data_IF_109332359196
#
_entry.id   IF_109332359196
#
_cell.length_a   1.000
_cell.length_b   1.000
_cell.length_c   1.000
_cell.angle_alpha   90.00
_cell.angle_beta   90.00
_cell.angle_gamma   90.00
#
_symmetry.space_group_name_H-M   'P 1'
#
loop_
_entity.id
_entity.type
_entity.pdbx_description
1 polymer ?
#
# COMPACT_ATOMS: atom_id res chain seq x y z
N UNK A 1 29.64 8.31 -6.08
CA UNK A 1 30.91 8.11 -6.56
C UNK A 1 31.73 8.13 -5.08
N UNK A 2 31.97 9.50 -4.35
CA UNK A 2 32.87 9.53 -3.32
C UNK A 2 31.71 8.60 -1.48
N UNK A 3 30.58 8.79 -1.93
CA UNK A 3 29.95 8.27 -0.66
C UNK A 3 30.03 6.72 -0.90
N UNK A 4 29.97 6.10 -1.92
CA UNK A 4 29.99 4.70 -2.27
C UNK A 4 31.23 4.31 -1.21
N UNK A 5 32.38 5.04 -1.90
CA UNK A 5 33.71 4.54 -1.23
C UNK A 5 33.90 4.88 -0.24
N UNK A 6 33.36 5.81 0.52
CA UNK A 6 33.51 6.23 2.06
C UNK A 6 32.27 5.31 2.82
N UNK A 7 31.39 4.55 2.14
CA UNK A 7 30.51 3.46 3.02
C UNK A 7 31.38 2.18 2.68
N UNK A 8 32.22 1.63 1.82
CA UNK A 8 33.44 1.06 1.05
C UNK A 8 34.36 0.81 2.20
N UNK A 9 34.97 1.73 2.99
CA UNK A 9 35.67 1.92 3.75
C UNK A 9 35.76 1.82 5.12
N UNK A 10 33.79 1.95 5.39
CA UNK A 10 33.41 1.99 6.79
C UNK A 10 33.07 0.62 7.26
N UNK A 11 32.83 -0.43 5.85
CA UNK A 11 32.52 -1.67 6.22
C UNK A 11 33.93 -2.38 6.00
N UNK A 12 34.92 -1.95 5.02
CA UNK A 12 36.17 -3.12 5.48
C UNK A 12 36.83 -2.68 6.52
N UNK A 13 36.67 -1.54 7.47
CA UNK A 13 37.28 -0.82 9.01
C UNK A 13 36.47 -2.44 9.87
N UNK A 14 35.37 -2.24 9.48
CA UNK A 14 34.08 -2.69 10.66
C UNK A 14 34.92 -4.04 10.77
N UNK A 15 34.74 -5.07 8.91
CA UNK A 15 35.17 -5.87 9.28
C UNK A 15 36.64 -6.62 9.65
N UNK A 16 37.66 -5.41 9.38
CA UNK A 16 38.73 -5.43 9.54
C UNK A 16 38.69 -5.92 11.37
N UNK A 17 38.35 -4.75 11.94
CA UNK A 17 37.99 -4.92 13.74
C UNK A 17 37.42 -5.99 14.48
N UNK A 18 36.56 -6.85 13.66
CA UNK A 18 35.90 -7.42 13.89
C UNK A 18 36.50 -9.10 13.78
N UNK A 19 37.10 -9.25 12.73
CA UNK A 19 38.71 -9.81 11.80
C UNK A 19 39.47 -9.89 13.99
N UNK A 20 40.26 -9.14 13.53
CA UNK A 20 41.06 -8.84 15.05
C UNK A 20 40.75 -9.67 16.22
N UNK A 21 39.25 -8.88 16.77
CA UNK A 21 38.66 -9.15 17.88
C UNK A 21 38.19 -10.76 18.02
N UNK A 22 38.06 -10.87 16.87
CA UNK A 22 37.77 -12.53 16.67
C UNK A 22 39.30 -13.80 16.95
N UNK A 23 40.07 -12.97 16.07
CA UNK A 23 41.37 -13.95 16.60
C UNK A 23 41.96 -13.62 17.97
N UNK A 24 41.41 -12.45 18.32
CA UNK A 24 42.04 -12.29 19.88
C UNK A 24 41.54 -12.89 20.69
N UNK A 25 40.21 -13.62 20.63
CA UNK A 25 38.87 -14.39 21.29
C UNK A 25 39.48 -16.02 20.92
N UNK A 26 40.03 -16.13 19.60
CA UNK A 26 40.27 -17.16 19.39
C UNK A 26 41.50 -17.83 20.08
N UNK A 27 42.41 -17.07 19.82
CA UNK A 27 44.34 -17.50 20.54
C UNK A 27 44.11 -17.63 22.06
N UNK A 28 43.20 -16.84 22.74
CA UNK A 28 42.77 -16.64 24.44
C UNK A 28 42.45 -18.04 24.29
N UNK A 29 41.04 -18.43 23.26
CA UNK A 29 40.21 -19.92 23.84
C UNK A 29 41.29 -20.77 23.62
N UNK A 30 41.97 -21.15 22.61
CA UNK A 30 43.13 -22.15 22.40
C UNK A 30 44.28 -22.00 23.17
N UNK A 31 44.45 -20.77 24.11
CA UNK A 31 45.42 -20.54 25.37
C UNK A 31 44.57 -21.24 26.94
N UNK A 32 43.51 -21.14 26.87
CA UNK A 32 42.77 -21.54 27.75
C UNK A 32 42.36 -23.09 27.89
N UNK A 33 42.33 -23.68 26.64
CA UNK A 33 41.79 -24.59 26.33
C UNK A 33 43.46 -25.78 26.34
N UNK A 34 44.49 -25.50 26.28
CA UNK A 34 45.90 -25.47 26.56
C UNK A 34 46.38 -26.01 27.99
N UNK A 35 45.37 -24.78 28.66
CA UNK A 35 45.83 -24.69 30.30
C UNK A 35 45.23 -25.92 31.02
N UNK A 36 43.77 -25.94 30.69
CA UNK A 36 42.71 -27.08 30.87
C UNK A 36 42.84 -28.48 30.41
N UNK A 37 43.36 -29.07 29.44
CA UNK A 37 43.67 -30.31 29.25
C UNK A 37 42.79 -31.39 28.57
N UNK A 38 41.64 -30.73 28.23
CA UNK A 38 40.20 -31.23 27.72
C UNK A 38 39.74 -30.42 27.16
N UNK A 39 39.41 -30.06 26.12
CA UNK A 39 38.34 -29.39 24.87
C UNK A 39 37.29 -30.57 24.68
N UNK A 40 36.32 -29.92 25.24
CA UNK A 40 34.82 -30.75 24.72
C UNK A 40 34.44 -30.83 23.45
N UNK A 41 34.13 -32.20 22.93
CA UNK A 41 34.21 -32.01 21.65
C UNK A 41 33.01 -31.24 20.97
N UNK A 42 32.31 -30.51 21.60
CA UNK A 42 31.26 -29.62 21.13
C UNK A 42 32.05 -28.02 21.17
N UNK A 43 32.71 -27.73 21.75
CA UNK A 43 33.37 -26.66 21.62
C UNK A 43 34.64 -26.49 20.21
N UNK A 44 35.18 -27.78 20.46
CA UNK A 44 35.71 -27.76 18.48
C UNK A 44 34.63 -27.75 17.32
N UNK A 45 33.80 -28.16 17.56
CA UNK A 45 32.98 -28.69 16.70
C UNK A 45 32.37 -27.09 16.30
N UNK A 46 32.12 -26.25 17.50
CA UNK A 46 31.83 -24.68 17.18
C UNK A 46 32.97 -24.16 16.73
N UNK A 47 33.93 -24.27 17.15
CA UNK A 47 35.27 -23.46 16.25
C UNK A 47 35.19 -23.92 14.76
N UNK A 48 35.50 -25.17 14.82
CA UNK A 48 35.65 -25.12 12.85
C UNK A 48 34.20 -25.03 12.50
N UNK A 49 32.78 -25.19 13.00
CA UNK A 49 31.52 -24.16 12.02
C UNK A 49 31.57 -22.92 11.81
N UNK A 50 32.84 -22.17 13.29
CA UNK A 50 32.91 -20.65 12.88
C UNK A 50 33.63 -20.58 11.76
N UNK A 51 34.97 -21.22 12.05
CA UNK A 51 35.87 -21.21 10.62
C UNK A 51 35.70 -21.49 9.56
N UNK A 52 34.58 -22.58 8.88
CA UNK A 52 33.89 -22.04 8.00
C UNK A 52 33.36 -21.25 7.54
N UNK A 53 32.30 -21.07 8.46
CA UNK A 53 30.93 -19.74 8.35
C UNK A 53 32.29 -18.28 7.49
N UNK A 54 33.22 -18.45 8.66
CA UNK A 54 34.10 -17.32 8.22
C UNK A 54 34.82 -17.18 6.82
N UNK A 55 35.19 -18.42 6.53
CA UNK A 55 35.98 -18.87 5.14
C UNK A 55 34.92 -18.43 4.39
N UNK A 56 33.42 -18.39 4.59
CA UNK A 56 32.50 -17.97 3.06
C UNK A 56 31.96 -16.76 3.47
N UNK A 57 32.59 -16.22 4.56
CA UNK A 57 32.18 -14.59 4.22
C UNK A 57 33.68 -13.83 3.91
N UNK A 58 34.87 -14.58 3.97
CA UNK A 58 35.90 -13.82 3.13
C UNK A 58 35.82 -14.17 1.62
N UNK A 59 35.48 -15.23 1.07
CA UNK A 59 35.07 -15.21 -0.27
C UNK A 59 34.27 -14.91 -0.75
N UNK A 60 32.99 -14.40 0.22
CA UNK A 60 32.09 -13.46 -0.56
C UNK A 60 32.43 -12.08 -0.54
N UNK A 61 33.21 -11.34 0.57
CA UNK A 61 34.08 -10.80 0.58
C UNK A 61 34.44 -10.07 -0.88
N UNK A 62 35.13 -11.18 -1.29
CA UNK A 62 36.40 -11.12 -2.07
C UNK A 62 35.79 -11.13 -3.68
N UNK A 63 34.44 -12.16 -3.84
CA UNK A 63 33.23 -11.69 -4.89
C UNK A 63 33.23 -10.60 -5.03
N UNK A 64 32.56 -9.82 -3.46
CA UNK A 64 31.98 -8.63 -3.80
C UNK A 64 33.26 -7.07 -4.38
N UNK A 65 34.03 -7.53 -3.82
CA UNK A 65 35.61 -6.69 -4.41
C UNK A 65 35.90 -6.85 -5.89
N UNK A 66 35.37 -7.85 -6.65
CA UNK A 66 35.73 -8.24 -7.73
C UNK A 66 34.58 -7.42 -8.71
N UNK A 67 33.42 -7.89 -8.52
CA UNK A 67 32.32 -7.10 -8.73
C UNK A 67 31.83 -5.79 -8.68
N UNK A 68 32.88 -5.14 -7.79
CA UNK A 68 32.42 -3.86 -7.28
C UNK A 68 33.80 -2.73 -8.48
N UNK A 69 35.13 -3.88 -8.53
CA UNK A 69 35.85 -3.80 -9.32
C UNK A 69 35.16 -3.79 -10.95
N UNK A 70 34.52 -4.52 -11.56
CA UNK A 70 34.15 -4.73 -12.78
C UNK A 70 33.37 -3.89 -13.46
N UNK A 71 32.26 -3.36 -12.31
CA UNK A 71 31.44 -2.19 -12.25
C UNK A 71 31.81 -0.68 -12.56
N UNK A 72 32.86 -0.66 -11.53
CA UNK A 72 33.88 0.42 -11.83
C UNK A 72 34.57 0.53 -13.30
N UNK A 73 35.01 -0.71 -13.71
CA UNK A 73 35.75 -0.53 -15.01
C UNK A 73 34.65 -0.54 -16.10
N UNK A 74 33.29 -1.05 -16.44
CA UNK A 74 32.04 -0.78 -16.98
C UNK A 74 31.48 1.00 -16.83
N UNK A 75 31.72 1.15 -16.07
CA UNK A 75 31.60 2.46 -15.72
C UNK A 75 32.55 3.88 -16.06
N UNK A 76 33.84 3.41 -16.20
CA UNK A 76 34.64 3.94 -17.09
C UNK A 76 34.63 3.63 -18.12
N UNK A 77 34.44 2.61 -18.60
CA UNK A 77 34.25 2.03 -20.42
C UNK A 77 33.00 2.89 -21.11
N UNK A 78 32.10 3.07 -20.05
CA UNK A 78 30.49 4.02 -20.27
C UNK A 78 31.28 5.39 -21.26
N UNK A 79 30.92 5.39 -22.54
CA UNK A 79 31.52 6.21 -23.58
C UNK A 79 30.54 7.49 -22.39
N UNK A 80 31.17 8.52 -22.39
CA UNK A 80 30.42 10.06 -21.85
C UNK A 80 29.50 10.40 -22.73
N UNK A 81 28.52 9.36 -23.04
CA UNK A 81 27.21 10.08 -24.18
C UNK A 81 26.68 10.59 -23.03
N UNK A 82 27.51 12.18 -22.57
CA UNK A 82 26.31 13.58 -22.51
C UNK A 82 27.64 14.20 -21.95
N UNK A 83 29.07 14.36 -22.62
CA UNK A 83 29.44 15.76 -22.86
C UNK A 83 28.23 16.83 -23.52
N UNK A 84 27.39 17.54 -22.54
CA UNK A 84 26.96 18.79 -23.07
C UNK A 84 27.41 19.24 -24.23
N UNK A 85 27.14 19.68 -24.88
CA UNK A 85 27.78 19.98 -26.39
C UNK A 85 26.79 21.54 -25.77
N UNK A 86 27.75 21.97 -25.19
CA UNK A 86 27.63 23.48 -25.28
C UNK A 86 27.32 24.03 -26.66
N UNK A 87 25.98 23.96 -26.73
CA UNK A 87 25.70 25.07 -27.99
C UNK A 87 26.15 26.30 -27.81
N UNK A 88 27.26 26.38 -28.51
CA UNK A 88 27.55 28.22 -28.28
C UNK A 88 26.05 29.04 -28.38
N UNK A 89 25.82 29.90 -27.92
CA UNK A 89 24.22 30.59 -28.20
C UNK A 89 25.10 31.61 -29.19
N UNK A 90 24.41 32.03 -30.17
CA UNK A 90 25.18 33.15 -30.94
C UNK A 90 25.56 34.30 -30.59
N UNK A 91 25.61 34.75 -29.34
CA UNK A 91 26.26 35.92 -28.52
C UNK A 91 27.53 35.45 -28.40
N UNK A 92 28.32 34.07 -27.96
CA UNK A 92 29.16 33.92 -28.01
C UNK A 92 29.80 33.44 -29.10
N UNK A 93 29.47 32.85 -30.06
CA UNK A 93 29.72 32.55 -31.37
C UNK A 93 30.09 33.76 -31.93
N UNK A 94 29.78 34.70 -31.64
CA UNK A 94 30.01 36.42 -32.07
C UNK A 94 31.30 36.74 -31.44
N UNK A 95 31.17 36.16 -30.08
CA UNK A 95 32.34 36.91 -29.13
C UNK A 95 33.35 36.24 -28.86
N UNK A 96 33.57 34.74 -29.74
CA UNK A 96 34.55 34.15 -29.63
C UNK A 96 34.95 34.19 -30.96
N UNK A 97 34.91 34.70 -32.36
CA UNK A 97 35.21 35.24 -33.46
C UNK A 97 36.45 36.00 -33.24
N UNK A 98 37.35 35.74 -34.50
CA UNK A 98 38.68 36.19 -34.22
C UNK A 98 38.25 38.00 -35.38
N UNK A 99 37.29 37.74 -36.44
CA UNK A 99 37.12 39.07 -36.55
C UNK A 99 36.64 39.87 -35.84
N UNK A 100 36.04 39.31 -34.52
CA UNK A 100 35.32 40.81 -33.42
C UNK A 100 36.87 41.13 -32.81
N UNK A 101 37.57 39.93 -32.14
CA UNK A 101 39.21 40.51 -31.98
C UNK A 101 40.13 40.93 -32.60
N UNK A 102 40.25 40.95 -34.38
CA UNK A 102 40.98 42.03 -34.39
C UNK A 102 40.11 43.67 -34.98
N UNK A 103 39.28 43.46 -34.98
CA UNK A 103 38.14 44.68 -34.99
C UNK A 103 38.53 45.73 -33.67
N UNK A 104 38.12 44.79 -32.45
CA UNK A 104 38.65 45.69 -31.27
C UNK A 104 39.94 46.05 -30.90
N UNK A 105 41.33 45.79 -31.67
CA UNK A 105 42.03 46.10 -31.35
C UNK A 105 42.46 47.14 -32.98
N UNK A 106 41.65 46.93 -33.83
CA UNK A 106 41.83 47.92 -34.93
C UNK A 106 40.84 48.98 -35.04
N UNK A 107 40.58 50.24 -33.64
CA UNK A 107 39.77 50.98 -33.60
C UNK A 107 40.21 52.41 -34.76
N UNK A 108 39.62 52.59 -35.83
CA UNK A 108 39.71 53.25 -36.90
C UNK A 108 38.31 53.54 -37.11
N UNK A 109 37.87 54.70 -37.21
CA UNK A 109 36.12 54.63 -37.07
C UNK A 109 35.47 54.60 -39.01
N UNK A 110 34.15 54.15 -38.34
CA UNK A 110 33.62 54.05 -39.99
C UNK A 110 33.42 52.39 -40.69
N UNK A 111 34.39 51.45 -40.18
CA UNK A 111 34.48 49.97 -40.96
C UNK A 111 33.25 49.27 -40.36
N UNK A 112 32.37 48.83 -41.11
CA UNK A 112 31.32 47.41 -40.93
C UNK A 112 31.68 46.25 -41.02
N UNK A 113 31.70 45.55 -39.91
CA UNK A 113 32.27 43.80 -39.86
C UNK A 113 31.12 43.27 -39.90
N UNK A 114 31.05 42.40 -41.17
CA UNK A 114 30.05 41.20 -41.18
C UNK A 114 30.66 39.68 -40.73
N UNK A 115 29.98 39.54 -39.53
CA UNK A 115 30.07 38.37 -39.05
C UNK A 115 29.08 37.31 -39.58
N UNK A 116 29.61 36.55 -40.74
CA UNK A 116 28.48 35.14 -40.84
C UNK A 116 28.36 34.47 -39.81
N UNK A 117 27.10 34.40 -39.52
CA UNK A 117 26.59 33.62 -37.75
C UNK A 117 25.88 32.61 -39.15
N UNK A 118 26.40 31.06 -39.01
CA UNK A 118 25.38 29.93 -39.21
C UNK A 118 24.07 30.12 -38.91
N UNK A 119 22.97 29.96 -39.57
CA UNK A 119 22.23 30.14 -39.35
C UNK A 119 21.55 28.91 -38.65
N UNK A 120 20.81 29.27 -37.65
CA UNK A 120 20.51 28.54 -36.33
C UNK A 120 19.88 27.20 -37.02
N UNK A 121 20.14 26.08 -37.14
CA UNK A 121 19.42 25.20 -37.58
C UNK A 121 17.40 24.86 -36.84
N UNK A 122 16.97 25.11 -37.11
CA UNK A 122 15.53 24.63 -36.36
C UNK A 122 15.03 23.45 -36.56
N UNK A 123 14.64 23.22 -35.79
CA UNK A 123 13.76 21.44 -35.63
C UNK A 123 13.15 20.91 -37.17
N UNK A 124 12.68 22.14 -37.57
CA UNK A 124 12.07 21.59 -38.82
C UNK A 124 12.95 21.67 -40.45
N UNK A 125 14.33 21.58 -39.77
CA UNK A 125 15.65 21.52 -40.70
C UNK A 125 15.89 20.08 -40.69
N UNK A 126 15.52 19.91 -39.39
CA UNK A 126 16.40 18.49 -39.00
C UNK A 126 15.29 17.10 -39.51
N UNK A 127 16.14 16.44 -40.20
CA UNK A 127 14.91 14.98 -40.93
C UNK A 127 14.78 14.27 -39.42
N UNK A 128 13.01 14.03 -39.51
CA UNK A 128 12.30 13.29 -38.57
C UNK A 128 13.59 12.40 -37.59
N UNK A 129 13.95 12.24 -36.60
CA UNK A 129 14.85 10.82 -35.88
C UNK A 129 15.88 11.33 -35.97
N UNK A 130 16.80 12.59 -36.14
CA UNK A 130 17.88 13.04 -35.41
C UNK A 130 17.93 13.92 -34.01
N UNK A 131 16.46 13.97 -33.78
CA UNK A 131 16.38 14.66 -32.36
C UNK A 131 15.41 13.67 -31.88
N UNK A 132 16.20 12.64 -31.28
CA UNK A 132 15.33 11.65 -30.09
C UNK A 132 15.06 12.26 -29.29
N UNK A 133 13.37 11.98 -29.12
CA UNK A 133 12.85 12.79 -27.59
C UNK A 133 13.14 11.77 -26.62
N UNK A 134 13.32 12.98 -25.45
CA UNK A 134 13.42 11.71 -24.14
C UNK A 134 12.54 11.37 -23.18
N UNK A 135 12.64 9.92 -23.75
CA UNK A 135 11.75 9.43 -22.72
C UNK A 135 11.84 9.11 -21.71
N UNK A 136 10.42 9.86 -20.61
CA UNK A 136 10.51 9.19 -19.49
C UNK A 136 10.32 7.94 -19.24
N UNK A 137 11.30 7.18 -18.19
CA UNK A 137 11.38 6.10 -17.98
C UNK A 137 9.88 5.60 -17.13
N UNK A 138 9.11 4.90 -16.95
CA UNK A 138 7.91 4.41 -16.36
C UNK A 138 7.06 4.72 -17.32
N UNK A 139 5.91 3.60 -16.42
CA UNK A 139 4.16 4.04 -17.36
C UNK A 139 3.85 4.83 -15.94
N UNK A 140 2.89 5.92 -16.27
CA UNK A 140 1.89 6.29 -15.20
C UNK A 140 0.55 5.71 -15.53
N UNK A 141 0.54 5.07 -14.15
CA UNK A 141 -0.34 4.20 -13.94
C UNK A 141 -1.43 5.37 -13.76
N UNK A 142 -2.75 5.05 -13.70
CA UNK A 142 -4.06 5.14 -13.30
C UNK A 142 -4.50 5.99 -11.99
N UNK A 143 -4.95 6.82 -11.33
CA UNK A 143 -5.32 7.33 -10.48
C UNK A 143 -5.91 5.58 -9.57
N UNK A 144 -6.12 5.36 -8.53
CA UNK A 144 -6.57 4.32 -8.10
C UNK A 144 -7.17 4.61 -6.73
N UNK A 145 -8.65 3.61 -6.37
CA UNK A 145 -9.49 4.24 -5.37
C UNK A 145 -8.53 3.70 -3.83
N UNK A 146 -8.49 4.52 -2.78
CA UNK A 146 -7.84 3.67 -1.90
C UNK A 146 -9.01 2.99 -1.06
N UNK A 147 -8.67 1.52 -1.10
CA UNK A 147 -9.12 0.13 -0.54
C UNK A 147 -9.07 0.32 1.25
N UNK A 148 -9.83 0.05 1.79
CA UNK A 148 -10.31 0.63 3.45
C UNK A 148 -10.34 -0.49 4.18
N UNK A 149 -11.43 -1.45 3.75
CA UNK A 149 -12.23 -2.39 4.70
C UNK A 149 -11.41 -3.26 5.50
N UNK A 150 -10.45 -3.80 5.36
CA UNK A 150 -9.63 -5.00 5.34
C UNK A 150 -8.92 -4.51 6.75
N UNK A 151 -8.49 -2.78 6.76
CA UNK A 151 -7.75 -2.04 8.03
C UNK A 151 -8.54 -1.98 9.06
N UNK A 152 -10.16 -1.88 9.02
CA UNK A 152 -10.95 -2.21 10.18
C UNK A 152 -11.48 -3.48 10.80
N UNK A 153 -11.16 -4.53 10.05
CA UNK A 153 -12.02 -5.98 10.09
C UNK A 153 -10.81 -6.56 10.70
N UNK A 154 -11.39 -7.68 11.94
CA UNK A 154 -10.28 -8.37 12.08
C UNK A 154 -9.93 -9.66 11.14
N UNK A 155 -8.46 -9.78 10.87
CA UNK A 155 -7.79 -10.69 10.08
C UNK A 155 -8.24 -12.13 11.03
N UNK A 156 -8.30 -13.19 9.96
CA UNK A 156 -8.19 -14.77 10.42
C UNK A 156 -7.44 -15.88 9.34
N UNK A 157 -7.44 -16.72 9.91
CA UNK A 157 -6.73 -17.77 8.29
C UNK A 157 -7.78 -18.97 8.40
N UNK A 158 -8.19 -19.60 7.47
CA UNK A 158 -8.84 -21.16 7.22
C UNK A 158 -7.89 -21.90 6.42
N UNK A 159 -7.87 -23.26 6.89
CA UNK A 159 -8.11 -24.15 5.88
C UNK A 159 -8.88 -24.65 5.32
N UNK A 160 -9.85 -24.55 6.01
CA UNK A 160 -11.42 -25.28 5.87
C UNK A 160 -11.72 -24.89 4.77
N UNK A 161 -13.07 -25.56 4.01
CA UNK A 161 -13.69 -24.69 2.63
C UNK A 161 -14.93 -24.18 3.52
N UNK A 162 -15.39 -24.05 4.36
CA UNK A 162 -16.37 -23.64 5.68
C UNK A 162 -16.27 -23.46 7.24
N UNK A 163 -16.32 -22.12 7.15
CA UNK A 163 -16.28 -22.00 8.95
C UNK A 163 -17.51 -22.37 9.93
N UNK A 164 -17.25 -23.31 10.47
CA UNK A 164 -18.47 -23.31 11.53
C UNK A 164 -18.23 -22.70 12.43
N UNK A 165 -19.02 -21.51 13.17
CA UNK A 165 -19.19 -20.57 14.78
C UNK A 165 -20.47 -20.34 14.69
N UNK A 166 -20.66 -20.48 16.30
CA UNK A 166 -21.76 -20.48 17.34
C UNK A 166 -21.66 -19.03 17.56
N UNK A 167 -23.40 -18.40 17.29
CA UNK A 167 -23.71 -17.33 17.65
C UNK A 167 -24.66 -17.45 18.83
N UNK A 168 -24.35 -17.00 20.13
CA UNK A 168 -25.11 -16.87 21.13
C UNK A 168 -26.60 -15.57 20.47
N UNK A 169 -27.87 -16.38 20.58
CA UNK A 169 -28.98 -15.53 20.15
C UNK A 169 -29.78 -14.79 21.53
N UNK A 170 -29.52 -15.63 22.37
CA UNK A 170 -30.54 -15.45 23.39
C UNK A 170 -29.97 -15.31 24.73
N UNK A 171 -30.34 -14.93 25.93
CA UNK A 171 -30.26 -14.89 26.89
C UNK A 171 -30.76 -14.51 28.05
N UNK A 172 -31.65 -15.48 28.55
CA UNK A 172 -33.00 -14.92 29.51
C UNK A 172 -32.21 -14.94 30.84
N UNK A 173 -31.97 -13.95 31.24
CA UNK A 173 -31.62 -13.77 33.17
C UNK A 173 -32.64 -13.44 33.98
N UNK A 174 -32.72 -14.52 34.87
CA UNK A 174 -34.04 -14.71 35.53
C UNK A 174 -33.64 -14.36 37.01
N UNK A 175 -31.90 -14.02 37.09
CA UNK A 175 -31.54 -13.86 38.35
C UNK A 175 -32.00 -12.84 39.61
N UNK A 176 -31.89 -12.92 40.53
CA UNK A 176 -33.56 -12.49 41.98
C UNK A 176 -32.78 -13.12 42.80
N UNK A 177 -32.50 -11.49 44.33
CA UNK A 177 -32.93 -12.22 45.41
C UNK A 177 -33.48 -13.18 45.81
N UNK A 178 -33.16 -14.00 46.34
CA UNK A 178 -34.21 -15.39 46.76
C UNK A 178 -33.90 -15.74 48.70
N UNK A 179 -34.88 -15.54 49.09
CA UNK A 179 -34.92 -15.95 50.70
C UNK A 179 -34.51 -17.09 50.57
N UNK A 180 -34.44 -17.41 51.93
CA UNK A 180 -33.97 -18.88 52.22
C UNK A 180 -34.90 -20.23 52.09
N UNK A 181 -34.60 -21.46 51.87
CA UNK A 181 -35.45 -22.28 51.37
C UNK A 181 -36.67 -22.30 50.31
N UNK A 182 -36.00 -21.42 49.73
CA UNK A 182 -36.96 -21.06 47.89
C UNK A 182 -36.68 -21.38 46.74
N UNK A 183 -37.29 -21.92 45.89
CA UNK A 183 -36.57 -22.38 44.38
C UNK A 183 -35.79 -21.24 43.83
N UNK A 184 -35.16 -21.50 43.22
CA UNK A 184 -34.29 -20.55 42.63
C UNK A 184 -34.39 -20.04 40.84
N UNK A 185 -34.73 -19.17 40.65
CA UNK A 185 -35.04 -19.11 39.32
C UNK A 185 -34.26 -19.04 38.36
N UNK A 186 -34.56 -19.87 37.48
CA UNK A 186 -33.52 -20.96 35.92
C UNK A 186 -33.53 -19.65 34.86
N UNK A 187 -32.34 -19.50 34.90
CA UNK A 187 -31.63 -18.55 33.61
C UNK A 187 -31.68 -19.51 32.14
N UNK A 188 -31.62 -18.86 30.75
CA UNK A 188 -31.53 -19.90 30.22
C UNK A 188 -31.00 -18.59 29.07
N UNK A 189 -29.31 -19.75 27.83
CA UNK A 189 -28.92 -19.51 27.13
C UNK A 189 -29.06 -19.91 25.76
N UNK A 190 -28.98 -19.03 24.34
CA UNK A 190 -29.55 -20.04 23.77
C UNK A 190 -28.51 -19.82 22.26
N UNK A 191 -28.01 -20.56 21.68
CA UNK A 191 -27.33 -20.20 20.55
C UNK A 191 -27.50 -20.88 19.50
N UNK A 192 -27.15 -20.41 18.71
CA UNK A 192 -27.44 -20.73 16.97
C UNK A 192 -26.17 -21.05 16.34
N UNK A 193 -25.99 -22.37 15.26
CA UNK A 193 -24.47 -22.68 14.51
C UNK A 193 -25.21 -21.57 13.63
N UNK A 194 -24.26 -21.37 12.96
CA UNK A 194 -23.62 -20.10 11.38
C UNK A 194 -22.54 -21.12 10.71
N UNK A 195 -22.86 -21.12 9.43
CA UNK A 195 -21.56 -21.70 8.86
C UNK A 195 -21.44 -20.54 7.43
N UNK A 196 -20.53 -20.19 7.42
CA UNK A 196 -20.19 -19.43 6.57
C UNK A 196 -19.01 -19.83 5.14
N UNK A 197 -19.24 -20.03 4.40
CA UNK A 197 -18.74 -20.98 2.99
C UNK A 197 -17.38 -19.70 2.51
N UNK A 198 -16.28 -20.26 1.92
CA UNK A 198 -15.49 -20.01 1.48
C UNK A 198 -15.80 -19.65 -0.29
N UNK A 199 -15.86 -18.05 -0.64
CA UNK A 199 -15.60 -17.85 -1.71
C UNK A 199 -14.34 -17.63 -2.49
N UNK A 200 -14.51 -18.09 -4.00
CA UNK A 200 -13.05 -17.37 -4.79
C UNK A 200 -13.38 -16.15 -5.38
N UNK A 201 -12.76 -14.90 -5.53
CA UNK A 201 -12.86 -14.30 -6.26
C UNK A 201 -11.00 -14.53 -7.29
N UNK A 202 -12.17 -14.06 -8.40
CA UNK A 202 -10.64 -13.74 -9.65
C UNK A 202 -11.19 -13.18 -10.96
N UNK A 203 -9.93 -13.12 -11.13
CA UNK A 203 -9.99 -12.60 -13.18
C UNK A 203 -8.55 -13.19 -13.98
N UNK A 204 -9.03 -12.72 -14.77
CA UNK A 204 -7.89 -13.21 -16.15
C UNK A 204 -7.33 -11.81 -16.95
N UNK A 205 -6.08 -12.33 -17.23
CA UNK A 205 -5.71 -11.05 -18.48
C UNK A 205 -4.77 -11.80 -19.32
N UNK A 206 -5.11 -11.32 -20.70
CA UNK A 206 -4.84 -11.66 -21.94
C UNK A 206 -3.08 -11.04 -22.32
N UNK A 207 -2.48 -11.50 -22.43
CA UNK A 207 -1.48 -10.39 -23.27
C UNK A 207 -0.58 -11.39 -23.86
N UNK A 208 -0.17 -10.68 -25.18
CA UNK A 208 1.14 -11.38 -26.38
C UNK A 208 2.52 -11.54 -25.24
N UNK A 209 2.89 -12.72 -25.51
CA UNK A 209 4.51 -12.74 -25.08
C UNK A 209 5.25 -12.23 -25.60
N UNK A 210 5.58 -11.67 -27.05
CA UNK A 210 5.98 -10.89 -27.37
C UNK A 210 6.19 -8.98 -26.59
N UNK A 211 5.17 -9.15 -26.40
CA UNK A 211 4.93 -7.57 -25.54
C UNK A 211 5.61 -7.59 -24.01
N UNK A 212 5.19 -9.24 -23.41
CA UNK A 212 5.77 -9.01 -22.49
C UNK A 212 7.44 -9.76 -22.48
N UNK A 213 8.08 -9.62 -22.94
CA UNK A 213 9.58 -10.39 -23.23
C UNK A 213 10.28 -8.71 -23.72
N UNK A 214 9.82 -7.93 -24.38
CA UNK A 214 9.96 -6.64 -24.93
C UNK A 214 9.81 -5.46 -23.69
N UNK A 215 8.87 -5.65 -23.16
CA UNK A 215 8.85 -4.42 -21.91
C UNK A 215 8.78 -5.63 -20.40
N UNK A 216 9.89 -5.25 -20.00
CA UNK A 216 9.86 -6.04 -18.62
C UNK A 216 8.86 -5.16 -17.25
N UNK A 217 9.04 -3.94 -17.59
CA UNK A 217 8.23 -2.83 -16.53
C UNK A 217 6.67 -3.25 -16.62
N UNK A 218 5.88 -3.55 -17.76
CA UNK A 218 5.07 -3.96 -18.34
C UNK A 218 4.32 -5.15 -17.51
N UNK A 219 4.96 -6.14 -17.21
CA UNK A 219 4.52 -7.03 -16.02
C UNK A 219 4.45 -7.18 -14.94
N UNK A 220 4.99 -6.23 -14.27
CA UNK A 220 4.78 -5.63 -13.41
C UNK A 220 3.99 -4.68 -12.65
N UNK A 221 3.61 -3.54 -14.09
CA UNK A 221 2.41 -3.15 -14.23
C UNK A 221 1.26 -4.36 -14.04
N UNK A 222 1.42 -4.99 -14.52
CA UNK A 222 -0.46 -5.51 -14.85
C UNK A 222 -0.58 -6.95 -13.65
N UNK A 223 0.67 -6.80 -13.10
CA UNK A 223 0.76 -7.86 -11.68
C UNK A 223 0.02 -7.10 -10.60
N UNK A 224 0.71 -5.96 -10.44
CA UNK A 224 0.07 -4.39 -9.57
C UNK A 224 -1.44 -4.47 -9.73
N UNK A 225 -1.49 -4.18 -10.90
CA UNK A 225 -2.78 -3.88 -11.51
C UNK A 225 -3.96 -4.59 -11.29
N UNK A 226 -3.56 -6.26 -11.80
CA UNK A 226 -4.62 -7.48 -11.12
C UNK A 226 -4.51 -7.56 -10.11
N UNK A 227 -3.70 -7.40 -8.96
CA UNK A 227 -3.76 -7.59 -7.33
C UNK A 227 -4.67 -6.73 -6.92
N UNK A 228 -4.61 -5.30 -7.37
CA UNK A 228 -5.51 -3.89 -7.17
C UNK A 228 -6.97 -4.73 -7.63
N UNK A 229 -7.29 -4.68 -8.80
CA UNK A 229 -8.74 -4.79 -9.47
C UNK A 229 -9.18 -6.56 -8.38
N UNK A 230 -7.99 -7.47 -7.65
CA UNK A 230 -8.72 -8.02 -7.01
C UNK A 230 -9.23 -7.58 -5.83
N UNK A 231 -8.68 -6.99 -5.31
CA UNK A 231 -8.61 -6.27 -3.89
C UNK A 231 -9.90 -5.61 -4.11
N UNK A 232 -10.40 -4.79 -5.00
CA UNK A 232 -11.43 -3.93 -5.13
C UNK A 232 -12.53 -4.87 -5.38
N UNK A 233 -12.38 -5.77 -6.03
CA UNK A 233 -13.38 -6.73 -6.08
C UNK A 233 -14.02 -7.22 -4.94
N UNK A 234 -13.06 -7.48 -4.31
CA UNK A 234 -12.96 -8.28 -2.82
C UNK A 234 -13.63 -7.17 -1.64
N UNK A 235 -13.48 -5.55 -1.61
CA UNK A 235 -13.39 -4.72 -0.70
C UNK A 235 -15.36 -4.84 -1.11
N UNK A 236 -15.68 -4.51 -2.43
CA UNK A 236 -17.22 -4.67 -2.91
C UNK A 236 -17.92 -5.70 -2.11
N UNK A 237 -17.71 -6.86 -2.41
CA UNK A 237 -17.73 -8.15 -1.67
C UNK A 237 -18.35 -8.87 -0.55
N UNK A 238 -17.15 -7.90 0.42
CA UNK A 238 -16.83 -7.59 2.13
C UNK A 238 -17.97 -6.52 2.30
N UNK A 239 -18.47 -5.52 1.43
CA UNK A 239 -19.55 -4.17 2.24
C UNK A 239 -20.67 -4.75 1.46
N UNK A 240 -21.41 -4.95 0.34
CA UNK A 240 -22.17 -4.95 -0.46
C UNK A 240 -22.40 -6.64 -1.11
N UNK A 241 -21.73 -7.50 -0.54
CA UNK A 241 -22.04 -8.86 -1.33
C UNK A 241 -23.27 -9.31 -0.75
N UNK A 242 -24.51 -9.82 -1.47
CA UNK A 242 -26.22 -10.30 -1.32
C UNK A 242 -26.05 -11.67 -0.45
N UNK A 243 -24.71 -12.23 -0.39
CA UNK A 243 -24.67 -13.48 0.22
C UNK A 243 -25.61 -14.50 -0.39
N UNK A 244 -25.98 -14.46 -1.99
CA UNK A 244 -26.61 -15.38 -3.04
C UNK A 244 -25.59 -16.41 -3.65
N UNK A 245 -25.76 -17.69 -3.63
CA UNK A 245 -24.87 -18.50 -4.18
C UNK A 245 -23.75 -18.71 -3.87
N UNK A 246 -22.84 -17.74 -4.52
CA UNK A 246 -21.29 -18.16 -4.46
C UNK A 246 -21.03 -16.47 -3.82
N UNK A 247 -21.86 -15.46 -3.73
CA UNK A 247 -21.35 -14.29 -3.51
C UNK A 247 -21.38 -14.23 -2.17
N UNK A 248 -20.09 -13.33 -1.04
CA UNK A 248 -20.15 -13.01 0.16
C UNK A 248 -21.54 -12.38 0.96
N UNK A 249 -21.61 -12.55 1.80
CA UNK A 249 -22.86 -12.11 2.82
C UNK A 249 -22.12 -10.74 3.35
N UNK A 250 -22.21 -9.89 2.65
CA UNK A 250 -21.53 -8.28 3.15
C UNK A 250 -22.02 -7.89 4.18
N UNK A 251 -20.83 -6.45 4.86
CA UNK A 251 -21.44 -6.35 6.22
C UNK A 251 -23.11 -4.84 6.22
N UNK A 252 -22.71 -4.53 4.79
CA UNK A 252 -24.13 -3.57 4.65
C UNK A 252 -25.60 -3.99 4.54
N UNK A 253 -25.92 -5.01 4.34
CA UNK A 253 -27.29 -6.26 3.77
C UNK A 253 -27.33 -6.52 5.34
N UNK A 254 -26.15 -7.01 5.98
CA UNK A 254 -26.66 -7.92 7.65
C UNK A 254 -26.58 -6.50 8.72
N UNK A 255 -25.98 -5.20 8.07
CA UNK A 255 -26.28 -4.01 9.14
C UNK A 255 -27.71 -3.84 9.88
N UNK A 256 -27.98 -3.38 11.00
CA UNK A 256 -29.06 -2.80 11.25
C UNK A 256 -29.14 -1.00 10.50
N UNK A 257 -30.78 -0.93 10.73
CA UNK A 257 -30.77 -0.05 9.66
C UNK A 257 -30.72 1.01 10.68
N UNK A 258 -30.39 2.03 10.30
CA UNK A 258 -29.85 3.55 11.33
C UNK A 258 -31.74 3.85 11.70
N UNK A 259 -31.85 3.77 13.01
CA UNK A 259 -33.49 3.83 13.70
C UNK A 259 -32.96 4.99 15.09
N UNK A 260 -32.84 6.38 14.95
CA UNK A 260 -32.39 7.07 16.43
C UNK A 260 -33.65 7.03 16.99
N UNK A 261 -32.76 6.90 18.40
CA UNK A 261 -33.70 6.68 19.86
C UNK A 261 -34.28 8.13 20.27
N UNK A 262 -33.79 9.16 20.04
CA UNK A 262 -34.47 10.38 19.60
C UNK A 262 -33.88 11.40 18.55
N UNK A 263 -35.50 12.08 18.71
CA UNK A 263 -34.92 13.51 17.03
C UNK A 263 -33.88 15.05 18.06
N UNK A 264 -33.36 15.21 16.98
CA UNK A 264 -32.55 16.31 17.46
C UNK A 264 -33.33 17.51 16.54
N UNK A 265 -33.34 18.87 17.60
CA UNK A 265 -34.07 19.65 16.64
C UNK A 265 -32.87 20.59 15.91
N UNK A 266 -33.00 20.40 14.80
CA UNK A 266 -32.51 20.84 13.81
C UNK A 266 -31.22 19.83 13.09
N UNK A 267 -31.35 18.69 13.33
CA UNK A 267 -30.54 17.85 13.07
C UNK A 267 -29.75 17.62 11.75
N UNK A 268 -28.06 17.58 11.97
CA UNK A 268 -26.94 17.70 11.17
C UNK A 268 -26.48 16.35 11.13
N UNK A 269 -25.57 15.88 9.40
CA UNK A 269 -24.74 14.69 9.63
C UNK A 269 -23.91 14.87 10.81
N UNK A 270 -23.57 15.39 11.45
CA UNK A 270 -22.66 15.11 13.28
C UNK A 270 -23.53 14.59 13.82
N UNK A 271 -24.90 14.85 13.84
CA UNK A 271 -25.76 14.14 14.91
C UNK A 271 -26.10 13.08 14.65
N UNK A 272 -26.80 12.84 13.28
CA UNK A 272 -26.95 11.36 12.66
C UNK A 272 -25.57 10.39 13.35
N UNK A 273 -24.27 10.64 12.78
CA UNK A 273 -23.32 9.89 13.27
C UNK A 273 -23.39 9.70 14.88
N UNK A 274 -23.72 10.75 15.54
CA UNK A 274 -23.50 10.54 17.44
C UNK A 274 -24.68 9.43 17.53
N UNK A 275 -25.79 9.66 16.89
CA UNK A 275 -27.20 8.87 17.18
C UNK A 275 -26.68 7.61 16.81
N UNK A 276 -26.50 7.24 15.67
CA UNK A 276 -25.35 5.56 15.27
C UNK A 276 -24.83 5.51 16.20
N UNK A 277 -23.83 5.83 16.86
CA UNK A 277 -22.95 5.61 17.94
C UNK A 277 -23.54 5.18 18.84
N UNK A 278 -24.68 6.07 19.15
CA UNK A 278 -25.49 5.75 20.09
C UNK A 278 -26.30 4.45 20.38
N UNK A 279 -26.79 4.05 19.28
CA UNK A 279 -27.82 2.90 18.63
C UNK A 279 -26.52 1.82 18.66
N UNK A 280 -25.34 1.92 18.20
CA UNK A 280 -24.61 0.63 18.07
C UNK A 280 -24.19 0.34 20.08
N UNK A 281 -24.13 1.64 20.39
CA UNK A 281 -23.76 0.99 21.78
C UNK A 281 -25.00 0.41 22.68
N UNK A 282 -26.43 0.78 22.70
CA UNK A 282 -27.28 0.84 23.35
C UNK A 282 -27.56 -0.81 22.41
N UNK A 283 -26.89 -1.62 21.49
CA UNK A 283 -26.96 -2.99 21.27
C UNK A 283 -25.44 -3.68 21.80
N UNK A 284 -24.77 -2.92 22.82
CA UNK A 284 -23.64 -2.86 23.71
C UNK A 284 -22.46 -3.55 22.85
N UNK A 285 -22.24 -3.00 21.61
CA UNK A 285 -20.68 -2.88 21.04
C UNK A 285 -20.73 -1.21 20.85
N UNK A 286 -20.04 -0.32 21.55
CA UNK A 286 -19.05 0.71 21.04
C UNK A 286 -18.45 0.90 19.63
N UNK A 287 -18.97 1.57 18.90
CA UNK A 287 -18.66 1.94 17.79
C UNK A 287 -17.00 2.25 17.74
N UNK A 288 -16.34 1.78 16.39
CA UNK A 288 -14.43 1.66 16.32
C UNK A 288 -14.01 3.41 15.69
N UNK A 289 -15.18 2.98 14.20
CA UNK A 289 -15.23 3.84 13.35
C UNK A 289 -16.75 4.19 12.46
N UNK A 290 -16.30 5.09 11.45
CA UNK A 290 -17.57 5.62 10.65
C UNK A 290 -16.44 5.23 8.81
N UNK A 291 -17.52 5.05 8.36
CA UNK A 291 -17.00 4.89 7.04
C UNK A 291 -18.09 5.78 6.23
N UNK A 292 -17.82 6.67 5.45
CA UNK A 292 -18.72 7.82 4.42
C UNK A 292 -18.36 8.10 3.44
N UNK A 293 -18.79 8.64 2.62
CA UNK A 293 -17.97 9.44 0.86
C UNK A 293 -17.47 10.51 0.91
N UNK A 294 -16.55 10.66 0.50
CA UNK A 294 -15.36 11.90 0.08
C UNK A 294 -16.30 12.98 0.74
N UNK A 295 -17.38 13.49 -0.62
CA UNK A 295 -18.40 14.45 -0.46
C UNK A 295 -19.17 14.89 0.58
N UNK A 296 -19.45 13.75 1.67
CA UNK A 296 -20.56 13.48 2.82
C UNK A 296 -19.61 14.03 3.57
N UNK A 297 -18.28 13.58 4.15
CA UNK A 297 -17.50 14.14 4.97
C UNK A 297 -16.82 15.93 4.65
N UNK A 298 -16.81 16.37 3.07
CA UNK A 298 -16.47 17.42 2.98
C UNK A 298 -17.76 18.61 3.25
N UNK A 299 -18.67 17.76 3.11
CA UNK A 299 -19.87 18.79 3.83
C UNK A 299 -20.25 18.80 5.53
N UNK A 300 -19.86 17.48 5.82
CA UNK A 300 -19.98 17.54 7.26
C UNK A 300 -18.23 18.79 8.06
N UNK A 301 -17.41 18.91 7.36
CA UNK A 301 -16.20 19.56 7.55
C UNK A 301 -16.25 21.23 7.41
N UNK A 302 -17.19 21.50 6.28
CA UNK A 302 -17.75 22.93 5.74
C UNK A 302 -18.70 23.08 6.61
N UNK A 303 -19.39 22.83 7.32
CA UNK A 303 -20.44 23.05 8.37
C UNK A 303 -20.06 24.51 9.17
N UNK A 304 -20.84 25.13 9.03
CA UNK A 304 -20.41 26.97 9.90
C UNK A 304 -21.52 27.55 10.61
N UNK A 305 -20.91 28.05 11.34
CA UNK A 305 -22.46 28.70 12.42
C UNK A 305 -23.02 29.45 11.74
N UNK A 306 -23.70 30.38 12.36
CA UNK A 306 -24.79 31.55 11.87
C UNK A 306 -23.59 32.72 12.09
N UNK A 307 -22.65 32.65 12.27
CA UNK A 307 -21.51 33.96 11.80
C UNK A 307 -20.17 33.65 10.99
N UNK A 308 -20.66 31.98 10.44
CA UNK A 308 -19.60 31.85 9.24
C UNK A 308 -18.88 31.63 9.45
N UNK A 309 -18.36 30.90 10.72
CA UNK A 309 -17.26 30.40 11.52
C UNK A 309 -17.33 28.54 11.20
N UNK A 310 -16.22 28.28 10.71
CA UNK A 310 -16.05 26.50 10.99
C UNK A 310 -15.93 25.80 12.09
N UNK A 311 -17.18 25.15 12.03
CA UNK A 311 -17.56 24.12 13.62
C UNK A 311 -16.99 23.42 14.06
N UNK A 312 -16.04 22.51 12.82
CA UNK A 312 -15.35 21.05 12.88
C UNK A 312 -14.01 21.70 12.75
N UNK A 313 -13.85 22.56 11.14
CA UNK A 313 -12.35 22.39 10.20
C UNK A 313 -11.48 23.26 10.97
N UNK A 314 -10.60 23.40 11.87
CA UNK A 314 -9.42 24.51 12.35
C UNK A 314 -8.50 24.34 10.64
N UNK A 315 -8.62 25.54 9.29
CA UNK A 315 -7.91 25.15 8.51
C UNK A 315 -6.88 25.15 8.41
N UNK A 316 -6.02 26.00 9.90
CA UNK A 316 -4.53 25.70 9.84
C UNK A 316 -4.63 24.24 10.66
N UNK A 317 -4.45 23.47 11.28
CA UNK A 317 -4.42 22.53 12.34
C UNK A 317 -5.12 21.16 11.26
N UNK A 318 -3.71 20.96 10.79
CA UNK A 318 -3.82 19.11 10.59
C UNK A 318 -4.12 18.22 11.17
N UNK A 319 -5.19 17.80 11.83
CA UNK A 319 -5.41 16.25 12.55
C UNK A 319 -6.24 15.79 11.31
N UNK A 320 -5.54 14.40 11.21
CA UNK A 320 -6.61 13.37 10.70
C UNK A 320 -8.25 13.43 11.25
N UNK A 321 -9.19 12.31 9.79
CA UNK A 321 -10.40 13.39 9.90
C UNK A 321 -10.82 11.78 10.98
N UNK A 322 -11.52 12.41 12.22
CA UNK A 322 -11.94 11.89 13.03
C UNK A 322 -13.52 13.08 13.91
N UNK A 323 -14.08 12.02 13.91
CA UNK A 323 -15.55 12.72 14.97
C UNK A 323 -15.92 11.36 15.52
N UNK A 324 -16.18 12.60 16.90
CA UNK A 324 -16.86 12.09 18.37
C UNK A 324 -15.57 11.18 19.12
N UNK A 325 -14.63 11.64 18.98
CA UNK A 325 -13.23 10.17 19.01
C UNK A 325 -12.75 9.39 18.47
N UNK A 326 -13.72 9.63 17.64
CA UNK A 326 -13.61 8.24 16.18
C UNK A 326 -13.18 7.95 14.90
N UNK A 327 -11.81 7.16 14.16
CA UNK A 327 -11.68 7.27 13.38
C UNK A 327 -12.49 7.69 12.05
N UNK A 328 -12.67 8.20 11.33
CA UNK A 328 -13.37 8.42 10.22
C UNK A 328 -12.98 7.89 8.72
N UNK A 329 -13.31 7.14 7.57
CA UNK A 329 -12.78 6.53 6.61
C UNK A 329 -13.60 6.51 5.61
N UNK A 330 -13.15 7.98 4.98
CA UNK A 330 -13.91 8.38 3.63
C UNK A 330 -13.24 7.34 2.44
N UNK A 331 -14.08 7.46 1.58
CA UNK A 331 -14.81 6.64 0.67
C UNK A 331 -14.96 7.29 -0.45
N UNK A 332 -14.39 6.51 -1.82
CA UNK A 332 -15.03 7.63 -3.49
C UNK A 332 -15.85 6.24 -3.82
N UNK A 333 -16.21 4.95 -3.26
CA UNK A 333 -17.57 3.92 -3.05
C UNK A 333 -18.93 5.20 -4.00
N UNK A 334 -19.09 4.79 -4.54
CA UNK A 334 -20.31 5.66 -5.23
C UNK A 334 -21.58 5.15 -3.94
N UNK A 335 -21.91 3.95 -3.73
CA UNK A 335 -22.69 3.42 -2.76
C UNK A 335 -22.66 3.79 -1.06
N UNK A 336 -21.66 4.60 -1.05
CA UNK A 336 -22.06 5.70 0.40
C UNK A 336 -22.40 6.63 0.03
N UNK A 337 -22.82 7.47 -1.20
CA UNK A 337 -23.08 9.00 -1.08
C UNK A 337 -24.60 9.02 -0.57
N UNK A 338 -24.18 9.77 0.34
CA UNK A 338 -25.62 10.56 0.79
C UNK A 338 -25.20 9.21 1.87
N UNK A 339 -24.69 8.15 2.31
CA UNK A 339 -24.95 6.99 2.99
C UNK A 339 -23.69 7.20 4.31
N UNK A 340 -23.91 6.39 5.47
CA UNK A 340 -23.00 6.28 6.26
C UNK A 340 -22.98 4.60 6.91
N UNK A 341 -21.90 4.23 7.21
CA UNK A 341 -21.09 2.92 8.10
C UNK A 341 -20.73 3.35 9.34
N UNK A 342 -21.95 3.15 10.48
CA UNK A 342 -20.81 3.05 11.85
C UNK A 342 -21.07 2.03 12.24
N UNK A 343 -19.74 1.48 13.12
CA UNK A 343 -19.77 0.29 14.19
C UNK A 343 -18.58 0.08 14.49
N UNK A 344 -18.99 -1.68 15.62
CA UNK A 344 -17.93 -2.12 15.76
C UNK A 344 -17.14 -3.47 14.94
N UNK A 345 -16.03 -2.50 14.15
CA UNK A 345 -15.50 -3.20 13.00
C UNK A 345 -15.01 -4.50 13.34
N UNK A 346 -13.86 -4.18 14.09
CA UNK A 346 -12.88 -5.74 14.73
C UNK A 346 -13.76 -6.52 15.42
N UNK A 347 -14.93 -6.05 16.63
CA UNK A 347 -15.26 -6.81 17.02
C UNK A 347 -16.65 -7.94 16.53
N UNK A 348 -17.41 -7.24 15.53
CA UNK A 348 -18.61 -7.37 14.83
C UNK A 348 -18.24 -8.18 13.63
N UNK A 349 -17.08 -7.90 12.80
CA UNK A 349 -17.15 -9.18 11.92
C UNK A 349 -15.50 -9.43 11.58
N UNK A 350 -15.44 -10.32 10.91
CA UNK A 350 -14.31 -11.17 10.51
C UNK A 350 -13.96 -11.96 9.59
N UNK A 351 -12.67 -11.52 9.20
CA UNK A 351 -12.39 -11.98 7.83
C UNK A 351 -11.64 -13.00 7.75
N UNK A 352 -11.47 -13.76 6.80
CA UNK A 352 -10.34 -15.55 7.02
C UNK A 352 -10.35 -15.93 5.76
N UNK A 353 -8.86 -15.52 5.51
CA UNK A 353 -8.20 -15.66 4.69
C UNK A 353 -7.82 -17.10 4.16
N UNK A 354 -8.03 -18.29 3.40
CA UNK A 354 -7.87 -19.02 2.97
C UNK A 354 -6.46 -19.81 2.30
N UNK A 355 -6.51 -18.56 0.95
CA UNK A 355 -5.72 -18.29 0.28
C UNK A 355 -5.33 -17.17 -0.12
N UNK A 356 -4.25 -16.56 0.00
CA UNK A 356 -3.99 -15.14 0.17
C UNK A 356 -3.86 -14.89 -2.02
N UNK A 357 -4.21 -13.91 -2.20
CA UNK A 357 -3.71 -13.60 -3.53
C UNK A 357 -2.81 -13.82 -4.14
N UNK A 358 -2.93 -15.40 -5.01
CA UNK A 358 -2.33 -15.73 -5.72
C UNK A 358 -1.91 -15.51 -7.38
N UNK A 359 -0.82 -15.17 -8.31
CA UNK A 359 -1.10 -14.78 -9.85
C UNK A 359 -0.36 -16.22 -10.43
N UNK A 360 -0.98 -16.66 -11.31
CA UNK A 360 -0.55 -18.01 -12.06
C UNK A 360 -0.33 -17.21 -13.50
N UNK A 361 0.80 -18.34 -14.52
CA UNK A 361 0.81 -17.73 -15.51
C UNK A 361 0.87 -18.77 -16.47
N UNK A 362 0.00 -18.79 -17.35
CA UNK A 362 -0.15 -20.33 -18.39
C UNK A 362 -0.07 -19.73 -19.89
N UNK A 363 0.63 -20.38 -20.48
CA UNK A 363 0.31 -20.75 -21.92
C UNK A 363 -0.16 -21.51 -22.92
N UNK A 364 -0.87 -22.23 -21.90
CA UNK A 364 -1.91 -23.54 -22.43
C UNK A 364 -2.85 -23.24 -22.51
N UNK A 365 -3.65 -21.90 -22.21
CA UNK A 365 -5.12 -21.96 -21.94
C UNK A 365 -5.82 -21.74 -23.66
N UNK A 366 -6.60 -22.51 -24.30
CA UNK A 366 -7.70 -22.45 -25.28
C UNK A 366 -6.33 -22.59 -26.34
N UNK A 367 -6.49 -21.37 -26.97
CA UNK A 367 -6.36 -21.10 -28.17
C UNK A 367 -4.42 -20.39 -27.81
N UNK A 368 -4.05 -20.19 -27.01
CA UNK A 368 -2.90 -19.32 -26.52
C UNK A 368 -1.80 -19.63 -27.00
N UNK A 369 -1.75 -21.13 -27.15
CA UNK A 369 -0.02 -21.62 -27.65
C UNK A 369 -0.67 -21.20 -28.96
N UNK A 370 -1.40 -21.22 -30.30
CA UNK A 370 -1.75 -20.98 -31.77
C UNK A 370 -0.90 -19.70 -31.60
N UNK A 371 -1.83 -18.65 -31.01
CA UNK A 371 -1.82 -17.07 -30.91
C UNK A 371 -0.44 -16.49 -30.35
N UNK A 372 0.31 -17.47 -29.61
CA UNK A 372 1.69 -17.06 -28.93
C UNK A 372 0.98 -16.13 -27.67
N UNK A 373 0.34 -16.54 -27.10
CA UNK A 373 -0.86 -15.45 -26.01
C UNK A 373 -0.24 -16.12 -24.45
N UNK A 374 -0.53 -15.53 -22.98
CA UNK A 374 0.06 -15.71 -22.28
C UNK A 374 -1.82 -14.93 -21.37
N UNK A 375 -1.95 -16.62 -20.48
CA UNK A 375 -3.18 -16.02 -19.80
C UNK A 375 -2.81 -16.07 -18.15
N UNK A 376 -2.55 -15.10 -17.45
CA UNK A 376 -2.47 -14.46 -16.24
C UNK A 376 -3.83 -14.60 -15.35
N UNK A 377 -3.57 -15.22 -14.33
CA UNK A 377 -4.84 -15.56 -13.39
C UNK A 377 -4.80 -15.02 -12.28
N UNK A 378 -4.88 -13.95 -11.71
CA UNK A 378 -5.19 -13.46 -10.48
C UNK A 378 -6.07 -14.27 -9.43
N UNK A 379 -5.77 -14.83 -8.72
CA UNK A 379 -7.28 -15.34 -7.17
C UNK A 379 -6.79 -15.58 -6.53
N UNK A 380 -7.59 -15.02 -5.20
CA UNK A 380 -7.80 -15.12 -3.61
C UNK A 380 -9.14 -15.75 -3.20
N UNK A 381 -8.75 -16.94 -2.21
CA UNK A 381 -9.87 -17.06 -1.23
C UNK A 381 -10.35 -16.73 0.42
N UNK A 382 -11.62 -16.67 0.81
CA UNK A 382 -12.11 -16.00 1.54
C UNK A 382 -12.91 -16.00 1.86
N UNK A 383 -13.46 -15.79 3.60
CA UNK A 383 -15.06 -15.91 3.95
C UNK A 383 -15.18 -14.81 4.75
N UNK A 384 -15.97 -14.29 4.89
CA UNK A 384 -16.35 -13.38 5.79
C UNK A 384 -17.26 -14.00 6.26
N UNK A 385 -16.99 -13.96 7.94
CA UNK A 385 -18.25 -13.81 9.26
C UNK A 385 -18.66 -12.57 9.89
N UNK A 386 -19.88 -12.12 9.76
CA UNK A 386 -20.21 -10.83 10.85
C UNK A 386 -21.13 -11.43 11.71
N UNK A 387 -20.20 -11.59 12.83
CA UNK A 387 -20.32 -12.57 13.75
C UNK A 387 -21.62 -11.59 14.70
N UNK A 388 -21.96 -10.30 15.09
CA UNK A 388 -22.67 -9.59 15.37
C UNK A 388 -23.23 -8.25 14.30
N UNK A 389 -24.37 -8.58 13.85
CA UNK A 389 -24.95 -7.73 12.84
C UNK A 389 -25.32 -6.55 13.41
N UNK A 390 -25.61 -6.36 14.82
CA UNK A 390 -25.98 -5.71 15.97
C UNK A 390 -24.72 -4.74 15.85
N UNK A 391 -23.91 -4.25 15.92
CA UNK A 391 -22.33 -3.76 16.01
C UNK A 391 -22.72 -2.64 14.57
N UNK A 392 -23.36 -3.22 13.73
CA UNK A 392 -22.95 -2.11 12.79
C UNK A 392 -24.59 -1.60 12.45
N UNK A 393 -24.16 0.14 11.77
CA UNK A 393 -25.61 0.71 11.76
C UNK A 393 -24.88 1.65 10.41
N UNK A 394 -26.29 1.43 9.42
CA UNK A 394 -26.09 1.83 7.91
C UNK A 394 -27.49 2.49 7.95
N UNK A 395 -27.22 3.87 7.25
CA UNK A 395 -28.08 4.64 7.27
C UNK A 395 -28.06 5.38 6.37
N UNK A 396 -28.76 6.71 6.05
CA UNK A 396 -28.74 7.55 4.78
C UNK A 396 -28.64 8.84 6.42
N UNK A 397 -28.29 10.25 5.67
CA UNK A 397 -27.77 11.26 6.55
C UNK A 397 -29.38 12.14 6.56
N UNK A 398 -30.08 12.55 7.28
CA UNK A 398 -31.10 12.69 7.41
C UNK A 398 -31.18 14.57 6.48
N UNK A 399 -29.98 15.15 6.51
CA UNK A 399 -30.49 16.52 6.01
C UNK A 399 -29.88 16.22 3.86
N UNK A 400 -30.98 16.81 3.57
CA UNK A 400 -31.21 16.89 1.78
C UNK A 400 -30.04 17.70 1.90
N UNK A 401 -29.15 17.23 0.49
CA UNK A 401 -28.20 18.11 0.05
C UNK A 401 -28.91 19.39 0.19
N UNK A 402 -27.87 20.74 0.07
CA UNK A 402 -28.29 21.94 0.07
C UNK A 402 -28.27 22.26 -1.39
N UNK A 403 -29.25 22.50 -2.15
CA UNK A 403 -29.55 22.81 -3.36
C UNK A 403 -30.42 22.36 -4.06
N UNK A 404 -31.62 22.42 -3.93
CA UNK A 404 -32.42 22.05 -4.58
C UNK A 404 -33.83 23.44 -4.46
N UNK A 405 -33.53 24.35 -4.85
CA UNK A 405 -34.70 25.49 -5.08
C UNK A 405 -34.06 25.87 -6.75
#
# INVERSE_FOLDING_TARGET
MSEVNEILKKVTASIEEATSKFNAKAEDALKEAQKSGQLSEETKAAVDKMASEFNALREAEKTLKAAVGDLEQHVAQMPLANAKQVVETVGQQVISSEALKTFAASIDGGKRISIPVKAALTSADVAEGVVEPQRLPGIDTAPKQRLFIRDLIAPGRTSSPAIFWVQQTGFTNNAAVVPENTQKPYSDIEFTPKITGVSTVAHLFKASKQILDDFAQLQSTIDAEMRYGLKYAEEQEILFGDGTGVHLHGIVPQASVFNPAFTVAQQSGIDDLRLAMLQAQLARFPASGHVLHFIDWAKIELTKDSLGRYILANPAALTGPTLWGLPIVATEAAAFQGKFLTGAFNAGAQIFDREDANVVISTENADDFEKNMITIRCEERLALAVKRPEAFVYGSFTVPAPGGE
#
